data_IF_459889874982
#
_entry.id   IF_459889874982
#
_cell.length_a   1.000
_cell.length_b   1.000
_cell.length_c   1.000
_cell.angle_alpha   90.00
_cell.angle_beta   90.00
_cell.angle_gamma   90.00
#
_symmetry.space_group_name_H-M   'P 1'
#
loop_
_entity.id
_entity.type
_entity.pdbx_description
1 polymer ?
#
# COMPACT_ATOMS: atom_id res chain seq x y z
N UNK A 1 11.28 -4.88 -47.76
CA UNK A 1 10.52 -5.93 -47.04
C UNK A 1 10.60 -6.25 -45.80
N UNK A 2 12.25 -6.06 -45.76
CA UNK A 2 12.78 -7.25 -44.51
C UNK A 2 12.93 -6.14 -43.28
N UNK A 3 12.95 -4.83 -43.50
CA UNK A 3 13.38 -3.75 -42.11
C UNK A 3 11.83 -4.03 -41.62
N UNK A 4 10.79 -4.39 -41.97
CA UNK A 4 9.10 -4.61 -41.20
C UNK A 4 9.15 -5.66 -40.05
N UNK A 5 9.70 -6.82 -40.73
CA UNK A 5 10.04 -8.01 -40.18
C UNK A 5 10.30 -7.82 -38.60
N UNK A 6 11.74 -7.42 -39.39
CA UNK A 6 12.82 -7.66 -37.79
C UNK A 6 12.60 -6.62 -37.01
N UNK A 7 11.40 -5.37 -37.13
CA UNK A 7 10.69 -4.29 -36.28
C UNK A 7 9.84 -5.39 -35.44
N UNK A 8 9.09 -6.66 -36.08
CA UNK A 8 8.06 -6.86 -35.61
C UNK A 8 8.72 -8.33 -34.66
N UNK A 9 9.57 -8.77 -34.81
CA UNK A 9 10.67 -9.80 -34.23
C UNK A 9 10.99 -9.74 -33.09
N UNK A 10 11.80 -8.01 -32.66
CA UNK A 10 12.45 -7.89 -31.84
C UNK A 10 11.02 -7.30 -31.15
N UNK A 11 10.15 -6.59 -31.43
CA UNK A 11 8.99 -6.52 -30.23
C UNK A 11 8.18 -7.72 -29.59
N UNK A 12 7.93 -9.17 -30.24
CA UNK A 12 7.39 -10.02 -29.71
C UNK A 12 8.51 -10.45 -29.01
N UNK A 13 9.85 -10.56 -29.23
CA UNK A 13 11.12 -10.89 -28.46
C UNK A 13 10.86 -10.07 -26.93
N UNK A 14 11.09 -8.94 -27.42
CA UNK A 14 10.87 -8.13 -26.00
C UNK A 14 9.82 -8.21 -25.17
N UNK A 15 8.24 -8.41 -25.23
CA UNK A 15 6.93 -8.76 -25.16
C UNK A 15 7.22 -10.15 -24.23
N UNK A 16 8.11 -11.29 -25.13
CA UNK A 16 8.14 -12.20 -24.05
C UNK A 16 9.42 -12.13 -22.80
N UNK A 17 10.19 -11.41 -22.88
CA UNK A 17 11.44 -11.12 -22.24
C UNK A 17 11.03 -10.62 -21.12
N UNK A 18 9.80 -9.20 -21.40
CA UNK A 18 8.65 -8.69 -20.10
C UNK A 18 7.98 -9.53 -19.73
N UNK A 19 7.25 -10.18 -20.35
CA UNK A 19 6.47 -11.51 -19.23
C UNK A 19 6.99 -12.16 -18.60
N UNK A 20 8.12 -12.93 -18.93
CA UNK A 20 8.90 -13.81 -18.11
C UNK A 20 9.52 -13.29 -16.36
N UNK A 21 10.43 -11.57 -16.96
CA UNK A 21 10.66 -10.47 -15.96
C UNK A 21 9.57 -10.11 -14.54
N UNK A 22 8.32 -10.04 -15.23
CA UNK A 22 7.03 -9.94 -14.53
C UNK A 22 6.21 -11.10 -13.69
N UNK A 23 6.55 -12.20 -14.44
CA UNK A 23 5.94 -13.11 -14.26
C UNK A 23 6.23 -13.55 -11.90
N UNK A 24 7.51 -13.34 -11.90
CA UNK A 24 7.38 -13.90 -10.42
C UNK A 24 6.89 -12.69 -9.64
N UNK A 25 6.70 -11.70 -10.29
CA UNK A 25 6.07 -10.75 -9.39
C UNK A 25 4.73 -10.59 -9.36
N UNK A 26 3.81 -11.41 -10.68
CA UNK A 26 3.08 -11.48 -11.15
C UNK A 26 2.50 -12.88 -9.83
N UNK A 27 2.97 -13.66 -9.73
CA UNK A 27 3.21 -15.41 -8.95
C UNK A 27 3.11 -14.41 -7.09
N UNK A 28 4.27 -13.69 -6.63
CA UNK A 28 4.11 -13.31 -5.57
C UNK A 28 2.81 -12.93 -5.22
N UNK A 29 1.96 -11.40 -6.08
CA UNK A 29 0.82 -10.64 -5.76
C UNK A 29 -0.47 -11.90 -5.16
N UNK A 30 -0.15 -12.57 -6.08
CA UNK A 30 -1.34 -14.27 -6.30
C UNK A 30 -1.19 -14.57 -5.12
N UNK A 31 -0.01 -15.09 -4.72
CA UNK A 31 0.04 -15.85 -3.16
C UNK A 31 -0.43 -15.06 -1.86
N UNK A 32 0.56 -13.55 -2.19
CA UNK A 32 -0.23 -12.38 -1.56
C UNK A 32 -1.65 -12.21 -0.81
N UNK A 33 -2.45 -11.94 -1.87
CA UNK A 33 -3.99 -11.93 -2.30
C UNK A 33 -4.93 -13.10 -1.30
N UNK A 34 -4.06 -14.59 -1.65
CA UNK A 34 -4.47 -15.64 -0.78
C UNK A 34 -4.40 -15.63 0.63
N UNK A 35 -2.98 -15.32 0.90
CA UNK A 35 -3.13 -14.73 2.35
C UNK A 35 -3.75 -13.87 2.90
N UNK A 36 -4.06 -12.80 2.23
CA UNK A 36 -4.87 -11.54 2.81
C UNK A 36 -6.28 -12.32 2.88
N UNK A 37 -6.96 -13.03 1.55
CA UNK A 37 -8.62 -13.20 1.93
C UNK A 37 -8.74 -14.76 3.26
N UNK A 38 -7.56 -15.04 3.42
CA UNK A 38 -7.61 -16.14 4.45
C UNK A 38 -7.39 -15.14 6.20
N UNK A 39 -6.72 -13.84 6.05
CA UNK A 39 -7.02 -12.65 6.89
C UNK A 39 -7.97 -12.23 7.29
N UNK A 40 -9.03 -11.67 5.99
CA UNK A 40 -10.20 -11.23 6.39
C UNK A 40 -11.24 -11.97 6.59
N UNK A 41 -11.14 -13.61 6.10
CA UNK A 41 -12.16 -14.36 6.44
C UNK A 41 -12.04 -14.70 7.97
N UNK A 42 -10.81 -14.62 8.27
CA UNK A 42 -10.91 -14.85 9.69
C UNK A 42 -10.58 -13.80 11.10
N UNK A 43 -11.40 -12.77 10.36
CA UNK A 43 -11.34 -11.49 11.17
C UNK A 43 -9.84 -10.80 11.77
N UNK A 44 -8.72 -11.05 11.23
CA UNK A 44 -7.66 -11.16 11.89
C UNK A 44 -7.37 -9.55 12.47
N UNK A 45 -7.74 -8.66 12.02
CA UNK A 45 -7.49 -7.55 12.14
C UNK A 45 -8.33 -6.45 12.66
N UNK A 46 -9.45 -7.35 13.17
CA UNK A 46 -10.76 -6.61 13.95
C UNK A 46 -10.08 -5.88 15.34
N UNK A 47 -9.53 -7.14 15.52
CA UNK A 47 -9.26 -6.47 17.20
C UNK A 47 -8.24 -4.94 17.09
N UNK A 48 -7.63 -4.84 15.61
CA UNK A 48 -7.07 -3.13 15.92
C UNK A 48 -7.97 -2.59 15.45
N UNK A 49 -9.07 -2.29 15.41
CA UNK A 49 -10.13 -1.79 14.72
C UNK A 49 -10.63 -1.40 16.04
N UNK A 50 -10.93 -2.69 16.76
CA UNK A 50 -11.65 -2.34 17.95
C UNK A 50 -10.90 -1.18 18.90
N UNK A 51 -9.84 -1.74 19.21
CA UNK A 51 -8.47 -1.11 19.69
C UNK A 51 -8.51 0.54 19.25
N UNK A 52 -8.83 1.10 17.29
CA UNK A 52 -8.88 2.18 17.20
C UNK A 52 -10.02 3.39 17.74
N UNK A 53 -10.78 2.43 17.46
CA UNK A 53 -12.58 2.61 17.44
C UNK A 53 -12.52 2.92 19.50
N UNK A 54 -11.72 2.33 20.36
CA UNK A 54 -11.85 2.37 21.54
C UNK A 54 -11.33 3.90 21.78
N UNK A 55 -10.89 5.01 20.95
CA UNK A 55 -10.49 6.14 21.55
C UNK A 55 -11.77 7.10 21.27
N UNK A 56 -11.80 8.82 21.59
CA UNK A 56 -12.58 9.61 21.43
C UNK A 56 -12.68 9.85 19.30
N UNK A 57 -13.84 10.08 19.23
CA UNK A 57 -14.24 10.29 17.68
C UNK A 57 -13.28 11.21 16.85
N UNK A 58 -12.78 12.13 17.72
CA UNK A 58 -11.65 13.35 17.39
C UNK A 58 -10.12 12.43 17.12
N UNK A 59 -9.54 11.61 17.70
CA UNK A 59 -8.71 11.19 17.68
C UNK A 59 -8.69 9.89 16.53
N UNK A 60 -9.79 9.22 16.10
CA UNK A 60 -9.81 8.07 15.69
C UNK A 60 -8.86 7.96 14.20
N UNK A 61 -9.59 9.42 13.35
CA UNK A 61 -8.96 9.61 12.23
C UNK A 61 -7.54 9.43 11.99
N UNK A 62 -6.64 10.26 13.30
CA UNK A 62 -5.41 10.04 13.51
C UNK A 62 -5.01 8.87 13.41
N UNK A 63 -5.78 8.03 14.69
CA UNK A 63 -5.40 6.41 14.77
C UNK A 63 -5.48 5.99 13.65
N UNK A 64 -6.67 5.71 12.66
CA UNK A 64 -6.74 4.99 11.58
C UNK A 64 -5.15 5.23 10.51
N UNK A 65 -5.03 6.59 10.61
CA UNK A 65 -3.90 7.18 9.91
C UNK A 65 -2.80 6.26 10.50
N UNK A 66 -2.28 6.31 11.48
CA UNK A 66 -1.07 5.95 12.06
C UNK A 66 -1.06 4.29 12.12
N UNK A 67 -2.21 3.75 12.40
CA UNK A 67 -2.06 1.92 12.65
C UNK A 67 -2.16 1.46 11.16
N UNK A 68 -2.55 2.13 9.79
CA UNK A 68 -2.07 1.66 8.64
C UNK A 68 -1.27 1.80 7.58
N UNK A 69 -0.25 3.33 8.34
CA UNK A 69 0.62 3.23 8.16
C UNK A 69 2.06 2.26 8.66
N UNK A 70 1.59 2.36 9.34
CA UNK A 70 2.33 1.29 10.29
C UNK A 70 2.53 -0.28 9.90
N UNK A 71 1.24 -0.44 9.38
CA UNK A 71 0.91 -1.54 8.88
C UNK A 71 0.86 -2.19 7.63
N UNK A 72 0.92 -0.50 6.89
CA UNK A 72 1.47 -0.77 5.46
C UNK A 72 2.84 -0.74 5.12
N UNK A 73 3.73 0.01 6.15
CA UNK A 73 5.13 -0.17 5.91
C UNK A 73 5.54 -1.68 6.04
N UNK A 74 5.11 -2.33 6.93
CA UNK A 74 5.67 -4.03 7.27
C UNK A 74 4.73 -4.74 5.89
N UNK A 75 3.68 -4.37 5.34
CA UNK A 75 2.75 -5.41 4.76
C UNK A 75 2.71 -4.02 3.31
N UNK A 76 2.27 -4.45 2.13
CA UNK A 76 1.31 -3.90 0.92
C UNK A 76 0.39 -2.97 1.32
N UNK A 77 0.62 -1.88 0.71
CA UNK A 77 -0.42 -0.60 1.26
C UNK A 77 -1.48 -1.48 0.28
N UNK A 78 -1.86 -2.07 -0.57
CA UNK A 78 -3.06 -1.90 -1.56
C UNK A 78 -4.04 -3.02 -0.50
N UNK A 79 -3.39 -3.88 0.38
CA UNK A 79 -3.59 -4.62 0.87
C UNK A 79 -4.26 -4.51 2.10
N UNK A 80 -3.60 -3.24 2.83
CA UNK A 80 -4.09 -2.56 4.64
C UNK A 80 -5.46 -1.84 3.93
N UNK A 81 -5.26 -0.93 2.65
CA UNK A 81 -6.15 -0.04 2.41
C UNK A 81 -7.78 -1.03 2.37
N UNK A 82 -7.35 -2.02 1.77
CA UNK A 82 -9.02 -2.74 1.43
C UNK A 82 -9.33 -3.33 2.61
N UNK A 83 -8.65 -4.21 3.19
CA UNK A 83 -9.28 -4.58 4.13
C UNK A 83 -9.92 -3.41 5.12
N UNK A 84 -9.35 -2.48 5.93
CA UNK A 84 -9.49 -1.24 6.23
C UNK A 84 -10.96 -0.53 6.00
N UNK A 85 -10.59 0.06 4.75
CA UNK A 85 -11.94 0.44 3.84
C UNK A 85 -12.91 -0.35 4.07
N UNK A 86 -13.07 -1.86 3.73
CA UNK A 86 -14.16 -2.63 3.57
C UNK A 86 -14.46 -2.84 5.06
N UNK A 87 -14.22 -2.73 6.13
CA UNK A 87 -14.56 -3.09 7.30
C UNK A 87 -15.43 -1.50 7.87
N UNK A 88 -14.62 -0.40 7.39
CA UNK A 88 -15.38 1.06 7.73
C UNK A 88 -16.57 1.22 6.69
N UNK A 89 -16.74 0.60 5.77
CA UNK A 89 -18.20 0.57 5.10
C UNK A 89 -19.29 -0.25 5.42
N UNK A 90 -18.47 -1.44 5.97
CA UNK A 90 -19.43 -1.97 7.02
C UNK A 90 -20.06 -1.58 8.28
N UNK A 91 -19.03 -0.70 8.54
CA UNK A 91 -20.20 0.22 9.78
C UNK A 91 -20.90 0.97 9.33
N UNK A 92 -20.74 1.68 8.06
CA UNK A 92 -21.60 2.79 7.26
C UNK A 92 -23.14 1.64 6.90
N UNK A 93 -22.55 0.22 6.55
CA UNK A 93 -24.08 -0.07 6.09
C UNK A 93 -24.46 -0.72 7.20
N UNK A 94 -24.02 -0.63 8.07
CA UNK A 94 -24.94 -0.82 9.58
C UNK A 94 -25.44 -0.11 9.83
N UNK A 95 -25.15 1.33 9.43
CA UNK A 95 -25.35 2.36 10.11
C UNK A 95 -24.66 2.51 11.76
N UNK A 96 -23.72 2.34 11.73
CA UNK A 96 -23.10 2.49 13.08
C UNK A 96 -22.13 4.43 12.90
N UNK A 97 -21.36 4.69 11.88
CA UNK A 97 -21.16 6.04 11.47
C UNK A 97 -21.79 6.10 10.20
N UNK A 98 -22.14 7.76 9.53
CA UNK A 98 -22.20 8.90 8.78
C UNK A 98 -21.60 8.57 7.80
N UNK A 99 -21.93 9.05 6.56
CA UNK A 99 -21.60 9.44 5.21
C UNK A 99 -20.29 9.96 5.25
N UNK A 100 -20.36 10.99 6.61
CA UNK A 100 -18.82 12.23 6.89
C UNK A 100 -18.01 11.36 7.32
N UNK A 101 -17.96 10.90 8.71
CA UNK A 101 -17.55 10.01 8.91
C UNK A 101 -16.26 8.93 8.42
N UNK A 102 -17.61 8.41 7.73
CA UNK A 102 -17.01 7.31 6.61
C UNK A 102 -16.06 7.78 5.64
N UNK A 103 -16.19 9.03 5.02
CA UNK A 103 -15.29 9.83 4.14
C UNK A 103 -13.88 9.98 5.12
N UNK A 104 -14.01 10.65 6.09
CA UNK A 104 -12.92 10.98 6.87
C UNK A 104 -12.12 9.98 6.88
N UNK A 105 -12.89 8.56 8.07
CA UNK A 105 -11.65 7.16 7.79
C UNK A 105 -10.96 6.94 6.79
N UNK A 106 -11.84 7.04 5.26
CA UNK A 106 -11.42 6.06 4.31
C UNK A 106 -10.27 7.07 3.86
N UNK A 107 -10.66 8.90 4.10
CA UNK A 107 -9.13 10.00 3.36
C UNK A 107 -8.18 9.07 4.43
N UNK A 108 -8.11 9.21 5.85
CA UNK A 108 -7.45 8.58 7.14
C UNK A 108 -6.49 7.36 6.27
N UNK A 109 -7.51 6.17 6.23
CA UNK A 109 -6.55 5.34 6.04
C UNK A 109 -6.16 5.59 4.30
N UNK A 110 -6.90 5.45 3.30
CA UNK A 110 -5.65 5.50 2.30
C UNK A 110 -4.48 6.55 2.13
N UNK A 111 -4.46 8.09 2.97
CA UNK A 111 -3.34 8.54 2.94
C UNK A 111 -2.83 7.91 3.78
N UNK A 112 -2.94 7.24 4.90
CA UNK A 112 -1.94 6.46 6.00
C UNK A 112 -1.01 5.15 5.58
N UNK A 113 -1.78 4.39 4.46
CA UNK A 113 -1.66 3.28 3.66
C UNK A 113 -0.29 3.93 2.78
N UNK A 114 -0.59 4.70 2.43
CA UNK A 114 -0.02 5.48 0.95
C UNK A 114 1.62 6.15 1.47
N UNK A 115 1.33 6.93 2.33
CA UNK A 115 2.79 8.04 2.65
C UNK A 115 3.59 7.35 3.19
N UNK A 116 3.09 7.05 4.63
CA UNK A 116 3.85 5.74 5.38
C UNK A 116 4.59 4.61 4.89
N UNK A 117 3.80 4.21 4.00
CA UNK A 117 4.25 2.58 3.46
C UNK A 117 5.26 3.19 2.33
N UNK A 118 6.45 3.98 2.02
CA UNK A 118 6.68 4.65 1.66
C UNK A 118 8.32 4.39 2.05
N UNK A 119 8.38 4.22 3.89
CA UNK A 119 9.47 4.03 4.35
C UNK A 119 10.20 2.30 3.30
N UNK A 120 9.34 1.86 3.38
CA UNK A 120 10.20 0.63 3.05
C UNK A 120 9.67 -0.36 1.53
N UNK A 121 10.64 -1.40 1.06
CA UNK A 121 9.93 -1.44 -0.10
C UNK A 121 9.11 -2.46 -0.22
N UNK A 122 8.67 -3.22 0.70
CA UNK A 122 7.88 -4.05 1.35
C UNK A 122 6.06 -3.38 1.27
N UNK A 123 6.04 -1.93 1.78
CA UNK A 123 4.27 -1.34 2.10
C UNK A 123 4.44 -0.33 0.32
N UNK A 124 4.81 -0.92 -0.76
CA UNK A 124 5.14 -0.39 -2.07
C UNK A 124 5.22 -1.42 -3.09
N UNK A 125 4.66 -1.88 -3.92
CA UNK A 125 4.21 -3.08 -4.73
C UNK A 125 5.23 -2.31 -5.79
N UNK A 126 5.53 -1.28 -6.23
CA UNK A 126 6.56 -0.28 -6.98
C UNK A 126 7.57 -0.91 -6.93
N UNK A 127 7.79 -0.63 -5.62
CA UNK A 127 9.57 -0.54 -5.06
C UNK A 127 10.14 -1.72 -4.93
N UNK A 128 8.99 -2.37 -4.32
CA UNK A 128 9.20 -4.11 -4.32
C UNK A 128 10.30 -4.38 -5.81
N UNK A 129 8.92 -3.78 -6.67
CA UNK A 129 9.53 -4.45 -8.40
C UNK A 129 10.66 -3.63 -8.52
N UNK A 130 11.22 -2.39 -8.52
CA UNK A 130 12.49 -2.06 -8.60
C UNK A 130 13.56 -2.80 -7.94
N UNK A 131 13.51 -3.44 -6.87
CA UNK A 131 14.18 -3.97 -6.07
C UNK A 131 14.87 -5.62 -6.49
N UNK A 132 13.92 -6.02 -7.13
CA UNK A 132 13.36 -7.38 -7.53
C UNK A 132 14.08 -7.14 -9.43
N UNK A 133 14.31 -5.71 -9.63
CA UNK A 133 14.29 -5.64 -11.00
C UNK A 133 15.79 -5.89 -11.56
N UNK A 134 16.06 -6.12 -12.59
CA UNK A 134 17.74 -6.53 -13.57
C UNK A 134 18.44 -5.07 -12.98
N UNK A 135 17.42 -3.86 -13.00
CA UNK A 135 18.15 -2.62 -12.73
C UNK A 135 18.86 -2.02 -11.30
N UNK A 136 18.42 -3.26 -10.21
CA UNK A 136 18.78 -2.83 -8.50
C UNK A 136 20.34 -2.96 -9.03
N UNK A 137 21.06 -4.09 -9.38
CA UNK A 137 22.42 -4.57 -9.47
C UNK A 137 23.01 -3.79 -10.08
N UNK A 138 22.74 -2.89 -11.06
CA UNK A 138 23.21 -1.78 -11.68
C UNK A 138 23.62 -0.40 -11.23
N UNK A 139 22.61 -0.26 -10.42
CA UNK A 139 22.71 0.91 -9.26
C UNK A 139 22.99 0.69 -8.19
N UNK A 140 23.87 -0.65 -7.49
CA UNK A 140 24.23 -1.07 -6.34
C UNK A 140 22.72 -0.59 -5.34
N UNK A 141 21.46 -1.05 -5.51
CA UNK A 141 20.29 -0.96 -5.16
C UNK A 141 19.86 -2.59 -4.09
N UNK A 142 20.25 -2.13 -2.84
CA UNK A 142 19.67 -3.00 -1.58
C UNK A 142 18.81 -2.25 -1.55
N UNK A 143 17.81 -3.86 -0.10
CA UNK A 143 16.61 -3.53 0.45
C UNK A 143 17.01 -2.17 1.49
N UNK A 144 18.00 -2.17 2.32
CA UNK A 144 18.69 -1.45 3.44
C UNK A 144 19.06 0.05 2.39
N UNK A 145 19.44 0.03 1.56
CA UNK A 145 19.74 1.35 0.87
C UNK A 145 18.46 2.33 0.53
N UNK A 146 17.67 1.30 0.00
CA UNK A 146 16.17 2.15 -0.11
C UNK A 146 15.52 2.95 0.66
N UNK A 147 15.74 1.79 1.59
CA UNK A 147 14.58 2.58 3.36
C UNK A 147 15.54 3.57 3.75
N UNK A 148 17.31 3.82 3.81
CA UNK A 148 17.92 4.80 3.74
C UNK A 148 17.40 5.96 3.57
N UNK A 149 17.45 5.63 1.76
CA UNK A 149 16.74 7.12 1.12
C UNK A 149 15.65 7.61 0.81
N UNK A 150 14.90 6.41 1.24
CA UNK A 150 12.84 6.70 1.67
C UNK A 150 12.71 7.26 3.00
N UNK A 151 13.48 7.15 3.75
CA UNK A 151 12.96 7.62 5.26
C UNK A 151 12.89 8.88 5.37
N UNK A 152 13.84 9.73 5.04
CA UNK A 152 13.35 11.00 5.49
C UNK A 152 12.59 11.88 4.46
N UNK A 153 12.06 11.32 3.44
CA UNK A 153 11.04 11.89 2.56
C UNK A 153 9.58 11.31 3.56
N UNK A 154 9.70 10.12 3.66
CA UNK A 154 8.54 9.40 3.91
C UNK A 154 8.19 10.24 5.59
N UNK A 155 9.34 10.56 6.56
CA UNK A 155 9.04 11.33 7.68
C UNK A 155 8.38 12.69 7.61
N UNK A 156 8.97 13.55 6.73
CA UNK A 156 8.42 14.71 6.31
C UNK A 156 7.02 14.74 5.61
N UNK A 157 7.16 13.88 5.09
CA UNK A 157 5.70 13.99 4.15
C UNK A 157 4.21 13.52 5.49
N UNK A 158 4.97 12.47 6.25
CA UNK A 158 3.34 11.92 6.89
C UNK A 158 3.72 12.68 8.18
N UNK A 159 4.40 13.60 8.11
CA UNK A 159 4.17 14.67 9.36
C UNK A 159 3.59 15.69 8.62
N UNK A 160 3.20 16.13 7.53
CA UNK A 160 2.59 17.05 6.50
C UNK A 160 1.08 16.38 6.50
N UNK A 161 1.07 15.06 6.17
CA UNK A 161 -0.25 14.69 5.98
C UNK A 161 -1.04 14.77 7.54
N UNK A 162 -0.57 14.36 8.83
CA UNK A 162 -0.75 14.37 10.07
C UNK A 162 -1.26 15.92 10.32
N UNK A 163 -0.86 16.98 9.65
CA UNK A 163 -0.70 18.18 10.09
C UNK A 163 -2.19 18.58 8.87
N UNK A 164 -2.52 18.08 7.68
CA UNK A 164 -3.26 18.17 6.84
C UNK A 164 -4.61 17.27 7.08
N UNK A 165 -4.29 16.68 7.80
CA UNK A 165 -5.82 15.45 8.51
C UNK A 165 -6.24 16.65 9.78
N UNK A 166 -5.91 17.05 10.47
CA UNK A 166 -6.10 17.87 11.37
C UNK A 166 -6.37 19.05 11.44
N UNK A 167 -6.23 19.95 9.93
CA UNK A 167 -6.36 21.40 9.68
C UNK A 167 -7.72 21.13 8.62
N UNK A 168 -8.11 19.61 8.40
CA UNK A 168 -8.83 19.95 6.99
C UNK A 168 -10.09 18.65 7.57
N UNK A 169 -9.94 17.83 8.05
CA UNK A 169 -10.30 16.92 8.50
C UNK A 169 -11.45 16.91 9.90
N UNK A 170 -10.13 16.42 10.81
CA UNK A 170 -10.71 16.49 12.17
C UNK A 170 -11.09 18.09 12.55
#
# INVERSE_FOLDING_TARGET
ITSRLVGSEMCIRDRGDAFKEALPFTALLCVFFAIVSVIEVNHLFTPVIDLVRSFPDEDETILFFVANGVLSAISDNVFVATIYITQVKELLDAGLIDLNHFNNLTIAINTGTNIPSIATPNGQAAFLFLLTSSLAPLINLSYFRMVMLALPYTIFLTFIAIISLNLFIV
#
